data_IF_414772032670
#
_entry.id   IF_414772032670
#
_cell.length_a   1.000
_cell.length_b   1.000
_cell.length_c   1.000
_cell.angle_alpha   90.00
_cell.angle_beta   90.00
_cell.angle_gamma   90.00
#
_symmetry.space_group_name_H-M   'P 1'
#
loop_
_entity.id
_entity.type
_entity.pdbx_description
1 polymer ?
#
# COMPACT_ATOMS: atom_id res chain seq x y z
N UNK A 1 7.30 50.79 -37.04
CA UNK A 1 8.29 51.63 -38.20
C UNK A 1 8.40 50.72 -39.10
N UNK A 2 9.19 49.53 -38.91
CA UNK A 2 9.45 48.51 -39.77
C UNK A 2 8.50 47.92 -40.44
N UNK A 3 7.37 47.73 -39.65
CA UNK A 3 5.61 47.26 -39.98
C UNK A 3 5.22 47.76 -41.06
N UNK A 4 5.53 48.96 -41.56
CA UNK A 4 4.88 49.96 -42.55
C UNK A 4 4.59 49.48 -43.61
N UNK A 5 3.36 49.06 -44.14
CA UNK A 5 3.24 48.63 -45.38
C UNK A 5 4.05 49.58 -46.73
N UNK A 6 5.07 48.67 -47.44
CA UNK A 6 5.06 49.15 -48.67
C UNK A 6 6.51 50.34 -48.43
N UNK A 7 6.79 50.11 -47.27
CA UNK A 7 7.79 51.28 -46.60
C UNK A 7 8.97 50.57 -47.20
N UNK A 8 9.53 49.13 -47.08
CA UNK A 8 10.56 48.61 -47.08
C UNK A 8 11.02 47.85 -48.92
N UNK A 9 9.53 47.65 -49.34
CA UNK A 9 9.55 47.04 -51.01
C UNK A 9 8.19 47.74 -51.43
N UNK A 10 7.68 48.51 -52.72
CA UNK A 10 6.90 49.28 -52.97
C UNK A 10 5.35 48.25 -53.20
N UNK A 11 5.95 46.90 -53.48
CA UNK A 11 4.97 45.29 -54.06
C UNK A 11 4.29 44.63 -52.94
N UNK A 12 5.29 44.98 -51.23
CA UNK A 12 5.23 44.26 -50.42
C UNK A 12 4.01 44.86 -49.05
N UNK A 13 3.31 44.29 -49.03
CA UNK A 13 2.34 44.81 -47.91
C UNK A 13 2.84 44.20 -46.75
N UNK A 14 3.65 43.22 -46.51
CA UNK A 14 4.13 42.50 -45.40
C UNK A 14 5.53 41.82 -46.06
N UNK A 15 6.77 42.45 -45.47
CA UNK A 15 8.12 42.54 -46.29
C UNK A 15 8.56 41.04 -45.92
N UNK A 16 8.56 40.66 -44.33
CA UNK A 16 9.13 39.45 -44.01
C UNK A 16 8.34 38.47 -44.58
N UNK A 17 7.16 38.14 -45.02
CA UNK A 17 6.00 36.96 -45.61
C UNK A 17 6.96 36.87 -46.94
N UNK A 18 7.17 38.41 -48.00
CA UNK A 18 7.64 38.20 -49.00
C UNK A 18 8.70 37.88 -49.11
N UNK A 19 10.04 38.01 -48.44
CA UNK A 19 10.98 37.55 -48.16
C UNK A 19 10.50 35.98 -48.05
N UNK A 20 10.43 35.54 -46.86
CA UNK A 20 10.53 34.04 -46.16
C UNK A 20 9.79 33.31 -47.17
N UNK A 21 8.66 33.48 -47.94
CA UNK A 21 7.49 32.82 -48.64
C UNK A 21 7.25 33.33 -49.74
N UNK A 22 8.12 34.54 -50.63
CA UNK A 22 7.73 34.96 -51.89
C UNK A 22 6.65 35.19 -52.15
N UNK A 23 5.47 35.68 -50.45
CA UNK A 23 3.99 35.90 -50.72
C UNK A 23 4.24 36.94 -49.48
N UNK A 24 2.91 38.10 -50.22
CA UNK A 24 3.36 39.59 -49.18
C UNK A 24 1.34 40.05 -48.46
N UNK A 25 1.31 38.82 -48.65
CA UNK A 25 0.08 38.94 -48.08
C UNK A 25 -0.15 38.26 -46.79
N UNK A 26 0.71 38.09 -46.53
CA UNK A 26 0.53 36.81 -45.45
C UNK A 26 1.29 37.84 -44.26
N UNK A 27 0.14 37.71 -43.04
CA UNK A 27 0.68 38.82 -41.92
C UNK A 27 1.76 38.56 -41.12
N UNK A 28 3.36 38.80 -41.18
CA UNK A 28 3.93 38.45 -40.66
C UNK A 28 5.29 39.91 -40.21
N UNK A 29 4.95 39.91 -39.28
CA UNK A 29 5.82 41.38 -38.71
C UNK A 29 6.73 41.06 -38.35
N UNK A 30 8.00 42.37 -38.07
CA UNK A 30 9.29 42.10 -36.94
C UNK A 30 8.64 42.86 -36.04
N UNK A 31 7.52 43.05 -35.53
CA UNK A 31 6.53 43.29 -34.08
C UNK A 31 6.09 41.94 -33.41
N UNK A 32 5.06 41.68 -34.43
CA UNK A 32 5.42 39.86 -34.03
C UNK A 32 6.08 39.15 -33.50
N UNK A 33 7.41 38.79 -34.41
CA UNK A 33 8.22 38.13 -34.60
C UNK A 33 9.01 38.53 -33.13
N UNK A 34 9.21 39.52 -33.25
CA UNK A 34 10.50 39.79 -31.40
C UNK A 34 9.44 39.58 -30.33
N UNK A 35 7.81 40.05 -30.59
CA UNK A 35 6.95 39.64 -29.31
C UNK A 35 7.16 37.99 -29.21
N UNK A 36 7.07 37.33 -30.32
CA UNK A 36 6.80 35.60 -29.90
C UNK A 36 8.17 35.07 -29.67
N UNK A 37 9.14 35.80 -29.77
CA UNK A 37 10.72 35.85 -29.50
C UNK A 37 10.77 36.21 -28.35
N UNK A 38 10.32 37.05 -27.66
CA UNK A 38 10.26 37.37 -25.90
C UNK A 38 9.05 36.13 -25.18
N UNK A 39 8.13 36.04 -25.97
CA UNK A 39 7.27 34.80 -25.34
C UNK A 39 7.69 33.10 -25.78
N UNK A 40 8.99 33.41 -26.14
CA UNK A 40 9.56 31.90 -26.21
C UNK A 40 8.84 30.79 -26.87
N UNK A 41 8.17 31.64 -28.10
CA UNK A 41 7.34 30.65 -29.18
C UNK A 41 8.55 30.15 -30.28
N UNK A 42 8.14 29.09 -30.66
CA UNK A 42 9.20 28.02 -31.31
C UNK A 42 9.30 29.07 -32.77
N UNK A 43 10.66 28.82 -33.47
CA UNK A 43 10.44 29.42 -34.74
C UNK A 43 9.50 29.18 -36.10
N UNK A 44 8.88 28.04 -35.85
CA UNK A 44 7.77 27.42 -37.06
C UNK A 44 6.58 28.30 -36.75
N UNK A 45 6.13 28.52 -35.60
CA UNK A 45 5.28 29.46 -35.50
C UNK A 45 5.41 30.77 -35.31
N UNK A 46 6.62 31.13 -35.29
CA UNK A 46 6.93 32.77 -35.17
C UNK A 46 6.96 33.30 -36.20
N UNK A 47 7.93 32.41 -37.44
CA UNK A 47 7.59 32.56 -38.80
C UNK A 47 6.49 32.40 -39.81
N UNK A 48 6.03 32.14 -38.96
CA UNK A 48 4.14 30.94 -39.96
C UNK A 48 4.39 30.10 -40.64
N UNK A 49 5.86 29.23 -40.81
CA UNK A 49 6.08 28.34 -41.68
C UNK A 49 4.92 27.53 -42.32
N UNK A 50 4.47 27.11 -41.54
CA UNK A 50 2.45 26.46 -41.71
C UNK A 50 2.46 26.87 -43.25
N UNK A 51 2.84 28.10 -43.81
CA UNK A 51 2.43 28.28 -45.20
C UNK A 51 3.49 27.96 -46.22
N UNK A 52 3.87 27.21 -45.94
CA UNK A 52 5.21 26.71 -46.61
C UNK A 52 5.61 24.95 -46.06
N UNK A 53 5.23 24.94 -45.09
CA UNK A 53 5.06 23.31 -45.24
C UNK A 53 4.15 22.97 -43.35
N UNK A 54 3.03 21.89 -43.84
CA UNK A 54 2.41 21.74 -43.06
C UNK A 54 2.68 20.80 -42.50
N UNK A 55 3.04 21.21 -40.90
CA UNK A 55 3.51 19.52 -40.13
C UNK A 55 2.63 18.96 -40.21
N UNK A 56 1.24 19.11 -39.55
CA UNK A 56 -0.04 18.77 -39.02
C UNK A 56 -0.12 17.63 -40.32
N UNK A 57 0.03 17.81 -41.75
CA UNK A 57 -0.06 16.88 -42.55
C UNK A 57 0.54 15.48 -42.14
N UNK A 58 1.85 15.30 -41.36
CA UNK A 58 2.68 14.21 -41.39
C UNK A 58 2.66 13.90 -39.88
N UNK A 59 2.14 14.66 -39.24
CA UNK A 59 1.82 13.99 -37.55
C UNK A 59 0.68 12.93 -36.93
N UNK A 60 0.33 12.37 -38.36
CA UNK A 60 -0.64 11.55 -38.28
C UNK A 60 -0.60 10.33 -37.52
N UNK A 61 -0.63 10.47 -36.45
CA UNK A 61 -0.19 9.02 -35.30
C UNK A 61 -0.67 7.71 -36.24
N UNK A 62 -1.79 7.77 -36.93
CA UNK A 62 -2.81 6.31 -37.40
C UNK A 62 -1.91 6.17 -38.70
N UNK A 63 -1.20 7.16 -39.08
CA UNK A 63 0.33 6.19 -40.24
C UNK A 63 1.43 6.38 -39.61
N UNK A 64 1.62 6.47 -38.66
CA UNK A 64 3.05 5.85 -37.73
C UNK A 64 2.99 4.67 -36.78
N UNK A 65 1.60 4.64 -36.78
CA UNK A 65 1.87 3.65 -35.27
C UNK A 65 1.17 2.41 -36.08
N UNK A 66 0.57 2.32 -37.20
CA UNK A 66 -0.53 1.72 -37.42
C UNK A 66 -1.74 1.16 -37.31
N UNK A 67 -1.65 -0.20 -37.02
CA UNK A 67 -3.41 -0.29 -36.20
C UNK A 67 -3.18 -1.14 -34.90
N UNK A 68 -2.25 -0.55 -34.23
CA UNK A 68 -2.30 -1.58 -33.01
C UNK A 68 -3.13 -1.62 -32.24
N UNK A 69 -4.18 -1.13 -32.86
CA UNK A 69 -5.53 -1.59 -32.06
C UNK A 69 -6.44 -2.90 -32.54
N UNK A 70 -6.16 -2.83 -34.05
CA UNK A 70 -6.59 -4.30 -34.71
C UNK A 70 -5.44 -4.96 -34.21
N UNK A 71 -4.34 -4.80 -34.14
CA UNK A 71 -3.32 -6.11 -33.72
C UNK A 71 -3.96 -6.55 -32.13
N UNK A 72 -4.09 -5.57 -31.07
CA UNK A 72 -4.59 -6.25 -29.92
C UNK A 72 -6.15 -6.37 -30.14
N UNK A 73 -6.78 -6.42 -31.30
CA UNK A 73 -8.24 -7.26 -31.00
C UNK A 73 -8.02 -8.49 -31.58
N UNK A 74 -7.19 -8.38 -32.65
CA UNK A 74 -6.32 -10.16 -33.30
C UNK A 74 -5.32 -10.98 -32.15
N UNK A 75 -5.29 -10.27 -31.23
CA UNK A 75 -4.02 -11.08 -30.44
C UNK A 75 -5.17 -11.88 -29.83
N UNK A 76 -4.45 -13.21 -30.01
CA UNK A 76 -5.11 -14.24 -29.17
C UNK A 76 -4.11 -14.97 -28.77
N UNK A 77 -4.39 -15.40 -27.01
CA UNK A 77 -3.31 -15.83 -25.99
C UNK A 77 -4.39 -16.69 -25.84
N UNK A 78 -3.87 -17.99 -25.82
CA UNK A 78 -4.15 -19.28 -25.49
C UNK A 78 -3.83 -19.48 -24.15
N UNK A 79 -4.97 -19.23 -22.89
CA UNK A 79 -5.11 -19.16 -21.39
C UNK A 79 -4.89 -20.97 -20.85
N UNK A 80 -4.67 -21.40 -21.87
CA UNK A 80 -5.02 -23.08 -21.47
C UNK A 80 -4.75 -23.89 -20.25
N UNK A 81 -2.92 -23.21 -20.38
CA UNK A 81 -2.43 -23.61 -19.33
C UNK A 81 -1.57 -22.78 -18.36
N UNK A 82 -2.47 -21.72 -17.98
CA UNK A 82 -2.53 -21.09 -16.27
C UNK A 82 -3.37 -21.53 -15.08
N UNK A 83 -2.46 -22.30 -14.82
CA UNK A 83 -3.19 -23.09 -13.24
C UNK A 83 -2.90 -22.02 -12.23
N UNK A 84 -3.98 -20.92 -11.87
CA UNK A 84 -4.53 -19.96 -10.78
C UNK A 84 -4.19 -20.68 -9.61
N UNK A 85 -4.93 -21.53 -9.53
CA UNK A 85 -5.37 -22.28 -8.18
C UNK A 85 -4.83 -23.85 -8.32
N UNK A 86 -4.05 -24.43 -8.40
CA UNK A 86 -3.98 -26.06 -7.72
C UNK A 86 -5.16 -26.92 -7.38
N UNK A 87 -4.67 -28.16 -7.49
CA UNK A 87 -5.52 -28.77 -6.75
C UNK A 87 -5.26 -28.93 -4.99
N UNK A 88 -4.26 -28.91 -4.74
CA UNK A 88 -3.96 -28.68 -3.49
C UNK A 88 -4.33 -27.43 -2.82
N UNK A 89 -3.79 -25.85 -3.47
CA UNK A 89 -4.00 -25.21 -3.08
C UNK A 89 -5.68 -24.68 -3.15
N UNK A 90 -6.60 -25.46 -3.65
CA UNK A 90 -7.94 -25.43 -3.67
C UNK A 90 -8.55 -25.81 -2.39
N UNK A 91 -7.69 -27.67 -1.94
CA UNK A 91 -8.12 -28.30 -0.95
C UNK A 91 -7.73 -26.69 -0.01
N UNK A 92 -6.57 -26.68 -0.01
CA UNK A 92 -6.75 -25.41 1.64
C UNK A 92 -7.28 -24.88 1.84
N UNK A 93 -7.87 -23.84 0.79
CA UNK A 93 -9.21 -22.78 0.41
C UNK A 93 -10.06 -23.28 1.31
N UNK A 94 -10.53 -24.65 0.83
CA UNK A 94 -11.79 -25.45 1.16
C UNK A 94 -11.47 -25.51 2.59
N UNK A 95 -10.56 -26.12 3.30
CA UNK A 95 -10.03 -26.64 4.45
C UNK A 95 -10.10 -25.08 5.31
N UNK A 96 -9.32 -24.20 4.95
CA UNK A 96 -9.48 -23.36 5.53
C UNK A 96 -10.81 -22.35 5.98
N UNK A 97 -11.87 -22.47 5.08
CA UNK A 97 -13.06 -21.44 4.74
C UNK A 97 -14.25 -22.71 5.99
N UNK A 98 -13.59 -24.35 6.01
CA UNK A 98 -14.43 -24.80 6.71
C UNK A 98 -14.32 -25.14 7.88
N UNK A 99 -12.93 -24.25 8.46
CA UNK A 99 -11.83 -24.45 9.65
C UNK A 99 -13.05 -23.71 11.04
N UNK A 100 -13.71 -23.21 10.28
CA UNK A 100 -14.42 -22.36 11.17
C UNK A 100 -13.70 -21.02 12.28
N UNK A 101 -12.48 -20.79 12.15
CA UNK A 101 -11.94 -20.07 11.96
C UNK A 101 -12.88 -18.26 12.30
N UNK A 102 -14.21 -18.27 11.12
CA UNK A 102 -15.10 -17.11 11.04
C UNK A 102 -15.75 -17.09 12.27
N UNK A 103 -15.74 -18.32 12.78
CA UNK A 103 -17.19 -18.75 13.47
C UNK A 103 -16.28 -18.10 15.10
N UNK A 104 -15.51 -17.67 15.39
CA UNK A 104 -14.85 -17.81 16.71
C UNK A 104 -15.33 -15.83 17.08
N UNK A 105 -15.68 -15.68 18.34
CA UNK A 105 -15.54 -15.11 19.05
C UNK A 105 -14.20 -14.23 19.43
N UNK A 106 -13.65 -13.84 18.59
CA UNK A 106 -12.19 -13.32 19.15
C UNK A 106 -12.34 -12.39 20.05
N UNK A 107 -13.08 -11.47 20.69
CA UNK A 107 -13.14 -10.48 21.19
C UNK A 107 -13.13 -10.96 22.55
N UNK A 108 -14.39 -11.94 22.40
CA UNK A 108 -14.80 -13.22 24.03
C UNK A 108 -13.15 -13.82 24.09
N UNK A 109 -12.92 -14.09 22.93
CA UNK A 109 -11.75 -14.98 23.52
C UNK A 109 -10.40 -14.29 24.26
N UNK A 110 -9.88 -13.09 23.26
CA UNK A 110 -9.17 -12.09 24.03
C UNK A 110 -9.25 -11.40 25.80
N UNK A 111 -10.77 -11.34 25.52
CA UNK A 111 -10.64 -11.33 27.04
C UNK A 111 -10.38 -11.98 28.03
N UNK A 112 -10.43 -13.47 27.71
CA UNK A 112 -10.47 -14.93 28.20
C UNK A 112 -8.77 -14.62 28.89
N UNK A 113 -8.03 -14.54 27.61
CA UNK A 113 -6.59 -14.39 27.25
C UNK A 113 -6.13 -13.42 27.85
N UNK A 114 -7.14 -12.25 28.38
CA UNK A 114 -6.14 -11.30 29.15
C UNK A 114 -6.38 -11.18 31.07
N UNK A 115 -6.95 -12.52 31.26
CA UNK A 115 -7.35 -12.98 32.62
C UNK A 115 -5.84 -13.95 33.21
N UNK A 116 -5.43 -13.39 34.46
CA UNK A 116 -4.91 -14.56 35.32
C UNK A 116 -5.02 -15.81 35.32
N UNK A 117 -4.17 -16.87 34.75
CA UNK A 117 -4.02 -18.28 34.48
C UNK A 117 -4.43 -18.92 35.93
N UNK A 118 -4.40 -18.17 36.86
CA UNK A 118 -4.70 -18.91 38.51
C UNK A 118 -5.67 -17.70 38.99
N UNK A 119 -6.55 -18.28 39.65
CA UNK A 119 -7.34 -17.31 40.85
C UNK A 119 -6.69 -16.68 41.94
N UNK A 120 -5.53 -17.25 41.95
CA UNK A 120 -4.71 -16.54 43.31
C UNK A 120 -3.01 -16.96 42.86
N UNK A 121 -2.63 -15.95 43.87
CA UNK A 121 -0.83 -15.70 43.35
C UNK A 121 -0.89 -17.14 44.10
N UNK A 122 -0.02 -18.08 43.10
CA UNK A 122 0.96 -19.23 44.01
C UNK A 122 1.78 -19.18 44.52
N UNK A 123 3.07 -18.43 44.57
CA UNK A 123 3.54 -18.26 45.66
C UNK A 123 3.42 -17.49 46.47
N UNK A 124 2.86 -16.48 46.78
CA UNK A 124 2.10 -16.29 47.45
C UNK A 124 1.83 -17.53 48.74
N UNK A 125 0.67 -18.31 47.95
CA UNK A 125 -0.31 -19.22 48.33
C UNK A 125 0.65 -20.67 48.78
N UNK A 126 1.80 -20.61 47.77
CA UNK A 126 3.17 -22.00 48.79
C UNK A 126 3.82 -21.35 49.54
N UNK A 127 4.42 -20.24 49.97
CA UNK A 127 4.76 -19.04 51.26
C UNK A 127 4.04 -19.54 52.21
N UNK A 128 2.59 -18.67 51.99
CA UNK A 128 1.63 -19.00 53.43
C UNK A 128 1.52 -20.33 53.75
N UNK A 129 1.18 -21.62 52.89
CA UNK A 129 0.99 -22.94 53.12
C UNK A 129 2.67 -23.63 54.20
N UNK A 130 3.69 -23.34 53.51
CA UNK A 130 5.49 -23.90 53.69
C UNK A 130 5.24 -22.81 55.55
N UNK A 131 4.97 -21.69 55.69
CA UNK A 131 4.40 -21.29 56.61
C UNK A 131 3.97 -21.47 58.03
N UNK A 132 2.40 -22.12 57.91
CA UNK A 132 1.80 -22.78 58.44
C UNK A 132 2.24 -23.78 58.94
N UNK A 133 2.91 -24.91 57.99
CA UNK A 133 3.39 -26.08 57.92
C UNK A 133 5.13 -25.93 58.98
N UNK A 134 5.37 -25.08 59.23
CA UNK A 134 6.61 -24.98 59.94
C UNK A 134 6.35 -24.65 61.58
N UNK A 135 4.86 -24.46 61.85
CA UNK A 135 4.37 -23.41 63.32
C UNK A 135 3.91 -25.29 63.62
N UNK A 136 3.44 -26.30 62.52
CA UNK A 136 3.21 -28.01 62.87
C UNK A 136 4.70 -28.57 63.90
N UNK A 137 4.15 -29.27 64.72
CA UNK A 137 5.10 -30.17 65.64
C UNK A 137 5.58 -31.46 63.97
N UNK A 138 6.84 -31.85 64.68
CA UNK A 138 7.47 -33.04 63.23
C UNK A 138 6.63 -33.86 62.72
N UNK A 139 6.26 -34.16 61.70
CA UNK A 139 5.26 -35.36 61.41
C UNK A 139 5.06 -35.50 60.26
N UNK A 140 4.39 -36.35 59.18
CA UNK A 140 3.95 -36.37 58.06
C UNK A 140 3.13 -35.59 57.21
N UNK A 141 2.59 -35.03 58.24
CA UNK A 141 1.50 -33.57 58.17
C UNK A 141 2.40 -32.53 57.40
N UNK A 142 3.62 -31.98 58.34
CA UNK A 142 4.22 -31.26 58.15
C UNK A 142 4.85 -31.32 56.94
N UNK A 143 5.38 -32.64 56.78
CA UNK A 143 6.01 -32.84 55.49
C UNK A 143 5.32 -33.05 53.97
N UNK A 144 4.44 -33.00 54.27
CA UNK A 144 3.03 -33.14 53.16
C UNK A 144 3.09 -31.82 52.49
N UNK A 145 2.63 -30.65 53.78
CA UNK A 145 2.27 -29.74 53.49
C UNK A 145 3.51 -28.73 52.94
N UNK A 146 4.44 -28.90 52.91
CA UNK A 146 5.84 -28.34 52.68
C UNK A 146 6.25 -29.30 51.20
N UNK A 147 6.34 -30.22 50.94
CA UNK A 147 6.18 -31.00 49.78
C UNK A 147 4.88 -30.27 48.40
N UNK A 148 3.53 -30.33 49.28
CA UNK A 148 2.71 -29.43 48.46
C UNK A 148 2.85 -27.90 47.82
N UNK A 149 3.41 -27.02 48.86
CA UNK A 149 4.23 -25.64 49.05
C UNK A 149 5.20 -25.57 47.60
N UNK A 150 5.89 -26.59 47.59
CA UNK A 150 6.99 -26.95 46.59
C UNK A 150 6.59 -27.51 45.47
N UNK A 151 5.76 -28.49 45.59
CA UNK A 151 4.90 -29.08 43.84
C UNK A 151 4.13 -27.51 43.27
N UNK A 152 3.27 -26.72 44.15
CA UNK A 152 2.89 -25.21 43.66
C UNK A 152 3.33 -24.46 42.91
N UNK A 153 5.10 -24.34 43.83
CA UNK A 153 6.40 -23.68 43.00
C UNK A 153 6.47 -24.23 41.76
N UNK A 154 6.76 -25.82 41.66
CA UNK A 154 6.79 -26.50 40.49
C UNK A 154 5.79 -25.87 39.06
N UNK A 155 4.37 -26.07 39.67
CA UNK A 155 3.69 -25.91 38.47
C UNK A 155 4.06 -24.42 38.16
N UNK A 156 3.64 -23.52 38.94
CA UNK A 156 4.30 -21.93 38.89
C UNK A 156 5.38 -21.66 37.69
N UNK A 157 6.29 -22.07 38.16
CA UNK A 157 7.25 -22.43 37.29
C UNK A 157 7.20 -22.91 35.61
N UNK A 158 6.29 -23.97 35.86
CA UNK A 158 6.10 -25.08 34.52
C UNK A 158 5.42 -25.02 33.86
N UNK A 159 4.67 -23.89 34.41
CA UNK A 159 2.74 -23.87 33.34
C UNK A 159 2.89 -22.65 33.42
N UNK A 160 2.86 -21.59 34.67
CA UNK A 160 1.60 -20.52 34.73
C UNK A 160 2.50 -19.53 34.21
N UNK A 161 4.07 -19.58 34.28
CA UNK A 161 4.98 -18.62 33.73
C UNK A 161 4.90 -18.64 31.99
N UNK A 162 5.42 -19.79 31.86
CA UNK A 162 4.91 -20.02 29.84
C UNK A 162 3.50 -19.64 29.71
N UNK A 163 2.25 -20.06 29.98
CA UNK A 163 1.36 -19.64 29.74
C UNK A 163 1.05 -17.81 30.11
N UNK A 164 1.37 -17.44 31.20
CA UNK A 164 1.45 -16.11 30.88
C UNK A 164 1.88 -15.05 29.35
N UNK A 165 3.13 -15.73 29.07
CA UNK A 165 4.16 -15.26 28.39
C UNK A 165 3.41 -15.50 26.85
N UNK A 166 2.61 -17.00 26.82
CA UNK A 166 2.11 -16.99 25.20
C UNK A 166 1.00 -16.30 25.61
N UNK A 167 0.18 -16.19 26.01
CA UNK A 167 -1.14 -15.30 26.39
C UNK A 167 -0.73 -13.26 25.69
N UNK A 168 0.47 -13.12 26.43
CA UNK A 168 0.86 -11.77 26.22
C UNK A 168 1.77 -11.72 24.76
N UNK A 169 2.16 -12.74 24.52
CA UNK A 169 3.17 -12.96 22.86
C UNK A 169 1.66 -12.66 22.05
N UNK A 170 0.62 -13.31 22.34
CA UNK A 170 -0.65 -13.65 21.48
C UNK A 170 -0.89 -12.08 21.48
N UNK A 171 -1.67 -11.38 22.74
CA UNK A 171 -2.33 -9.99 22.66
C UNK A 171 -1.52 -9.30 21.75
N UNK A 172 0.18 -9.20 22.33
CA UNK A 172 0.40 -7.84 21.15
C UNK A 172 0.56 -8.45 19.77
N UNK A 173 0.55 -9.64 19.01
CA UNK A 173 0.37 -9.73 17.90
C UNK A 173 -0.81 -9.02 17.30
N UNK A 174 -1.71 -9.02 18.16
CA UNK A 174 -3.46 -8.55 17.23
C UNK A 174 -2.97 -7.20 17.88
N UNK A 175 -2.24 -6.54 17.80
CA UNK A 175 -2.21 -5.17 17.44
C UNK A 175 -3.08 -4.28 18.71
N UNK A 176 -3.19 -5.26 20.04
CA UNK A 176 -3.84 -4.35 21.34
C UNK A 176 -2.53 -3.65 22.00
N UNK A 177 -2.01 -2.39 21.82
CA UNK A 177 -1.05 -2.55 22.61
C UNK A 177 -1.54 -2.26 23.97
N UNK A 178 -1.22 -3.27 24.52
CA UNK A 178 -1.35 -3.11 26.40
C UNK A 178 -0.69 -1.66 26.60
N UNK A 179 -1.87 -0.84 26.86
CA UNK A 179 -2.01 0.76 27.80
C UNK A 179 -3.20 1.45 27.46
N UNK A 180 -3.64 1.85 28.77
CA UNK A 180 -4.72 2.93 28.74
C UNK A 180 -3.73 4.01 27.90
N UNK A 181 -4.12 3.97 26.70
CA UNK A 181 -3.81 5.22 25.65
C UNK A 181 -4.50 4.91 24.22
N UNK A 182 -5.60 5.29 23.25
CA UNK A 182 -5.60 5.67 22.15
C UNK A 182 -4.91 4.59 20.80
N UNK A 183 -5.74 4.21 19.94
CA UNK A 183 -5.74 2.93 18.88
C UNK A 183 -4.83 3.64 17.51
N UNK A 184 -3.82 2.92 17.21
CA UNK A 184 -3.68 3.09 15.87
C UNK A 184 -4.71 2.15 15.12
N UNK A 185 -5.29 2.41 14.05
CA UNK A 185 -6.12 2.09 12.81
C UNK A 185 -5.18 0.75 12.01
N UNK A 186 -5.36 -0.20 12.38
CA UNK A 186 -5.39 -1.04 11.02
C UNK A 186 -6.36 -1.19 10.18
N UNK A 187 -6.55 -0.77 9.14
CA UNK A 187 -7.85 -0.79 8.18
C UNK A 187 -7.47 -2.32 7.63
N UNK A 188 -8.92 -2.52 7.44
CA UNK A 188 -8.92 -4.13 7.10
C UNK A 188 -8.65 -5.14 6.32
N UNK A 189 -8.45 -6.44 6.03
CA UNK A 189 -8.68 -6.78 4.90
C UNK A 189 -9.95 -6.81 4.87
N UNK A 190 -10.53 -6.49 3.85
CA UNK A 190 -11.83 -6.53 2.76
C UNK A 190 -11.69 -7.34 1.64
N UNK A 191 -11.75 -8.46 1.71
CA UNK A 191 -11.60 -9.52 0.46
C UNK A 191 -13.19 -9.00 0.14
N UNK A 192 -13.63 -8.88 -1.13
CA UNK A 192 -14.80 -8.70 -2.45
C UNK A 192 -14.32 -9.62 -2.85
#
# INVERSE_FOLDING_TARGET
>A
ILDTPYLLNENWKYYLSGMVFNNPDINLTFEQVYSDCKENKGIYTTLKLENSYNISEHLNFQEHAGNIGNDFKNLNVSIDNIVLLDEVGRRNLMDFSSSGVDTIDYNVYLAEMGKAPTKVNLLSFANDLEAKADHLPQGSLKQSLKSNAQTIRTIHRGQVIPLEQSMVTTYNLWGFPGTRTKPISLAGFHLD
#
